data_IF_705962818566
#
_entry.id   IF_705962818566
#
_cell.length_a   1.000
_cell.length_b   1.000
_cell.length_c   1.000
_cell.angle_alpha   90.00
_cell.angle_beta   90.00
_cell.angle_gamma   90.00
#
_symmetry.space_group_name_H-M   'P 1'
#
loop_
_entity.id
_entity.type
_entity.pdbx_description
1 polymer ?
#
# COMPACT_ATOMS: atom_id res chain seq x y z
N UNK A 1 -52.01 -25.40 -18.23
CA UNK A 1 -50.78 -25.32 -19.48
C UNK A 1 -49.76 -24.21 -18.74
N UNK A 2 -48.84 -24.63 -17.60
CA UNK A 2 -47.91 -24.04 -17.27
C UNK A 2 -46.88 -24.76 -17.00
N UNK A 3 -45.41 -24.54 -17.95
CA UNK A 3 -44.58 -25.94 -18.02
C UNK A 3 -43.73 -25.44 -16.73
N UNK A 4 -42.86 -26.17 -16.32
CA UNK A 4 -42.26 -27.05 -15.79
C UNK A 4 -41.16 -25.14 -15.32
N UNK A 5 -41.21 -25.71 -13.65
CA UNK A 5 -40.40 -24.90 -13.17
C UNK A 5 -38.75 -25.62 -13.32
N UNK A 6 -37.63 -24.28 -13.04
CA UNK A 6 -36.62 -23.93 -12.78
C UNK A 6 -35.82 -24.49 -11.62
N UNK A 7 -35.24 -25.56 -11.44
CA UNK A 7 -34.30 -25.81 -10.64
C UNK A 7 -33.00 -24.76 -10.45
N UNK A 8 -32.71 -24.09 -9.63
CA UNK A 8 -31.58 -23.44 -8.61
C UNK A 8 -30.73 -23.75 -8.92
N UNK A 9 -29.25 -23.80 -9.00
CA UNK A 9 -28.50 -24.39 -8.07
C UNK A 9 -27.69 -23.36 -7.43
N UNK A 10 -27.57 -22.89 -6.30
CA UNK A 10 -26.72 -22.15 -5.59
C UNK A 10 -25.67 -22.72 -5.16
N UNK A 11 -24.61 -22.38 -5.48
CA UNK A 11 -23.09 -22.80 -5.72
C UNK A 11 -22.70 -21.52 -4.51
N UNK A 12 -22.44 -22.20 -3.21
CA UNK A 12 -21.52 -22.04 -2.24
C UNK A 12 -20.58 -22.01 -2.38
N UNK A 13 -19.26 -20.60 -3.08
CA UNK A 13 -17.74 -20.86 -2.79
C UNK A 13 -17.67 -20.32 -1.31
N UNK A 14 -17.34 -21.33 -0.96
CA UNK A 14 -15.93 -21.66 0.28
C UNK A 14 -14.92 -21.23 0.12
N UNK A 15 -14.49 -19.80 0.63
CA UNK A 15 -13.08 -19.58 0.51
C UNK A 15 -12.74 -20.42 1.62
N UNK A 16 -12.05 -21.72 0.71
CA UNK A 16 -10.94 -22.31 1.55
C UNK A 16 -9.89 -21.33 2.60
N UNK A 17 -10.03 -21.22 3.85
CA UNK A 17 -9.13 -20.55 4.53
C UNK A 17 -7.55 -20.72 3.76
N UNK A 18 -7.68 -19.73 3.34
CA UNK A 18 -6.07 -19.73 2.59
C UNK A 18 -5.37 -19.89 3.48
N UNK A 19 -4.96 -20.83 4.47
CA UNK A 19 -3.85 -20.14 5.51
C UNK A 19 -2.84 -19.40 5.35
N UNK A 20 -3.37 -18.24 5.99
CA UNK A 20 -2.52 -17.12 6.05
C UNK A 20 -0.66 -17.61 6.11
N UNK A 21 -0.39 -17.79 5.02
CA UNK A 21 1.27 -18.23 4.87
C UNK A 21 2.25 -17.23 5.47
N UNK A 22 2.88 -17.81 6.44
CA UNK A 22 3.73 -16.85 7.21
C UNK A 22 4.65 -15.89 6.15
N UNK A 23 4.63 -14.46 5.95
CA UNK A 23 5.73 -13.90 5.00
C UNK A 23 7.14 -14.91 4.93
N UNK A 24 7.11 -15.66 6.02
CA UNK A 24 8.68 -16.55 6.32
C UNK A 24 8.69 -17.91 5.90
N UNK A 25 7.26 -18.29 5.35
CA UNK A 25 7.07 -18.90 4.35
C UNK A 25 7.50 -19.05 3.13
N UNK A 26 7.74 -17.69 2.58
CA UNK A 26 8.57 -17.13 1.26
C UNK A 26 10.10 -17.57 0.77
N UNK A 27 10.54 -18.29 0.07
CA UNK A 27 11.96 -18.47 0.31
C UNK A 27 12.89 -17.35 0.22
N UNK A 28 12.48 -16.51 -0.80
CA UNK A 28 12.93 -15.09 -0.70
C UNK A 28 12.89 -14.50 0.44
N UNK A 29 11.55 -14.16 1.20
CA UNK A 29 12.29 -13.37 2.64
C UNK A 29 12.91 -13.33 3.26
N UNK A 30 13.31 -15.37 3.31
CA UNK A 30 13.57 -15.98 4.31
C UNK A 30 15.14 -15.84 4.27
N UNK A 31 15.59 -15.85 2.52
CA UNK A 31 16.91 -15.50 2.73
C UNK A 31 17.45 -14.32 2.47
N UNK A 32 17.18 -13.16 2.43
CA UNK A 32 17.00 -11.94 3.17
C UNK A 32 16.27 -11.06 3.93
N UNK A 33 16.42 -11.58 5.11
CA UNK A 33 15.64 -10.57 6.65
C UNK A 33 16.56 -9.28 5.94
N UNK A 34 17.21 -9.08 5.74
CA UNK A 34 17.87 -7.79 5.71
C UNK A 34 16.54 -6.28 4.71
N UNK A 35 16.48 -7.29 3.74
CA UNK A 35 15.86 -6.50 2.54
C UNK A 35 14.45 -6.45 3.13
N UNK A 36 13.98 -7.41 3.59
CA UNK A 36 12.59 -7.41 4.26
C UNK A 36 12.27 -7.56 5.54
N UNK A 37 13.13 -6.06 6.45
CA UNK A 37 13.05 -5.85 7.56
C UNK A 37 11.48 -5.70 8.34
N UNK A 38 10.76 -6.44 9.16
CA UNK A 38 9.36 -5.49 9.47
C UNK A 38 9.47 -4.38 9.87
N UNK A 39 9.61 -3.15 10.13
CA UNK A 39 10.25 -1.71 10.06
C UNK A 39 10.84 -1.22 8.82
N UNK A 40 10.59 -0.39 8.25
CA UNK A 40 11.62 0.01 7.14
C UNK A 40 12.52 1.38 7.57
N UNK A 41 13.73 1.51 6.96
CA UNK A 41 14.51 2.22 7.48
C UNK A 41 14.06 3.49 7.32
N UNK A 42 13.69 4.72 8.07
CA UNK A 42 13.23 5.96 8.34
C UNK A 42 13.63 6.75 7.01
N UNK A 43 15.27 6.58 6.42
CA UNK A 43 15.57 7.44 5.36
C UNK A 43 16.62 6.53 4.58
N UNK A 44 16.44 6.55 3.01
CA UNK A 44 17.02 5.58 2.47
C UNK A 44 18.57 6.08 2.80
N UNK A 45 19.67 5.06 2.82
CA UNK A 45 20.86 4.73 3.10
C UNK A 45 21.54 5.93 1.89
N UNK A 46 22.46 6.64 2.61
CA UNK A 46 23.29 7.94 1.24
C UNK A 46 23.94 6.70 0.12
N UNK A 47 23.42 7.56 -1.18
CA UNK A 47 23.98 6.79 -2.01
C UNK A 47 24.98 7.63 -2.39
N UNK A 48 25.36 6.83 -3.36
CA UNK A 48 26.64 7.69 -4.42
C UNK A 48 26.06 8.86 -5.45
N UNK A 49 24.91 8.57 -5.43
CA UNK A 49 24.23 9.40 -6.46
C UNK A 49 23.24 10.62 -6.24
N UNK A 50 23.23 11.33 -6.24
CA UNK A 50 21.90 12.48 -5.86
C UNK A 50 20.83 11.99 -6.96
N UNK A 51 19.98 12.07 -6.82
CA UNK A 51 19.03 12.45 -7.79
C UNK A 51 18.23 14.00 -7.98
N UNK A 52 19.01 14.08 -8.85
CA UNK A 52 18.34 15.40 -9.73
C UNK A 52 16.43 15.50 -10.35
N UNK A 53 16.17 16.36 -10.25
CA UNK A 53 14.36 16.68 -10.93
C UNK A 53 14.73 17.04 -11.65
N UNK A 54 14.91 16.95 -12.80
CA UNK A 54 14.85 17.72 -14.53
C UNK A 54 13.49 18.13 -14.49
N UNK A 55 13.52 19.34 -14.76
CA UNK A 55 12.58 20.34 -14.79
C UNK A 55 12.87 20.89 -16.80
N UNK A 56 11.38 20.59 -17.23
CA UNK A 56 11.16 21.38 -18.73
C UNK A 56 11.70 22.83 -18.61
N UNK A 57 12.70 23.14 -19.54
CA UNK A 57 12.79 24.99 -20.13
C UNK A 57 11.49 25.66 -19.76
N UNK A 58 11.31 26.95 -18.56
CA UNK A 58 9.94 27.29 -17.88
C UNK A 58 9.35 27.23 -16.92
N UNK A 59 9.50 25.66 -16.90
CA UNK A 59 8.62 25.08 -15.77
C UNK A 59 8.91 26.40 -14.55
N UNK A 60 7.95 26.58 -13.74
CA UNK A 60 7.34 27.36 -12.84
C UNK A 60 6.79 26.63 -11.65
N UNK A 61 7.56 26.71 -10.54
CA UNK A 61 6.87 26.14 -8.87
C UNK A 61 5.06 26.40 -9.31
N UNK A 62 4.48 25.17 -8.69
CA UNK A 62 3.36 25.69 -8.20
C UNK A 62 2.85 25.68 -6.61
N UNK A 63 1.77 26.08 -6.95
CA UNK A 63 0.83 26.48 -5.19
C UNK A 63 0.00 26.01 -5.69
N UNK A 64 -0.76 24.87 -5.05
CA UNK A 64 -2.46 24.36 -4.87
C UNK A 64 -2.71 24.10 -3.74
N UNK A 65 -4.02 25.03 -3.28
CA UNK A 65 -4.29 24.61 -1.97
C UNK A 65 -4.92 23.32 -1.78
N UNK A 66 -4.78 22.93 -0.16
CA UNK A 66 -5.47 21.71 0.14
C UNK A 66 -6.25 21.09 -0.24
N UNK A 67 -6.68 20.01 -0.28
CA UNK A 67 -7.98 19.58 -0.27
C UNK A 67 -8.79 19.46 0.90
N UNK A 68 -10.21 19.73 0.95
CA UNK A 68 -11.26 19.27 2.04
C UNK A 68 -10.82 17.77 2.29
N UNK A 69 -10.19 17.69 3.73
CA UNK A 69 -10.10 16.72 4.96
C UNK A 69 -10.66 16.31 5.59
N UNK A 70 -11.28 14.55 5.43
CA UNK A 70 -12.56 14.67 7.10
C UNK A 70 -11.71 15.16 7.98
N UNK A 71 -12.32 15.32 9.59
CA UNK A 71 -11.45 15.16 11.04
C UNK A 71 -11.07 13.65 11.04
N UNK A 72 -11.65 13.09 10.44
CA UNK A 72 -10.85 11.69 10.81
C UNK A 72 -9.26 11.09 10.11
N UNK A 73 -9.19 11.52 8.93
CA UNK A 73 -8.43 11.48 7.82
C UNK A 73 -6.90 12.16 7.92
N UNK A 74 -7.92 13.46 8.29
CA UNK A 74 -7.07 14.70 8.69
C UNK A 74 -5.88 13.71 10.38
N UNK A 75 -6.58 13.77 11.24
CA UNK A 75 -5.96 13.03 12.61
C UNK A 75 -4.87 11.55 12.04
N UNK A 76 -5.06 11.20 10.90
CA UNK A 76 -4.37 9.99 10.59
C UNK A 76 -3.24 10.31 9.66
N UNK A 77 -3.63 11.64 9.35
CA UNK A 77 -2.22 12.48 8.53
C UNK A 77 -1.21 12.81 9.21
N UNK A 78 -2.09 13.40 10.36
CA UNK A 78 -1.10 13.70 11.34
C UNK A 78 -0.09 13.32 12.27
N UNK A 79 -0.92 11.64 12.71
CA UNK A 79 0.05 10.73 13.28
C UNK A 79 1.40 10.32 12.38
N UNK A 80 0.97 10.00 11.17
CA UNK A 80 1.83 9.71 9.51
C UNK A 80 3.63 10.85 9.64
N UNK A 81 2.60 12.03 9.77
CA UNK A 81 3.74 13.03 9.69
C UNK A 81 4.51 13.46 10.95
N UNK A 82 3.64 13.13 12.20
CA UNK A 82 4.98 12.54 13.27
C UNK A 82 5.72 11.49 13.40
N UNK A 83 5.79 10.01 12.74
CA UNK A 83 6.41 9.34 12.55
C UNK A 83 7.19 9.09 11.74
N UNK A 84 6.73 10.29 10.50
CA UNK A 84 8.41 10.46 9.37
C UNK A 84 8.57 11.53 10.45
N UNK A 85 8.93 12.56 11.10
CA UNK A 85 9.93 13.35 11.87
C UNK A 85 10.06 13.01 13.01
N UNK A 86 9.60 12.01 13.63
CA UNK A 86 10.90 11.29 14.47
C UNK A 86 12.08 10.63 14.20
#
# INVERSE_FOLDING_TARGET
MISKGFIYHIGRVMDVESKVHSLESVPVVREFPKVFPDDLPSIPPRREIDFGIDLLLDTQPISIPPYRIAPAELKELKEQLKDLLD
#
